data_IF_279454364866
#
_entry.id   IF_279454364866
#
_cell.length_a   1.000
_cell.length_b   1.000
_cell.length_c   1.000
_cell.angle_alpha   90.00
_cell.angle_beta   90.00
_cell.angle_gamma   90.00
#
_symmetry.space_group_name_H-M   'P 1'
#
loop_
_entity.id
_entity.type
_entity.pdbx_description
1 polymer ?
#
# COMPACT_ATOMS: atom_id res chain seq x y z
N UNK A 1 -13.99 -9.32 -9.24
CA UNK A 1 -14.97 -9.81 -7.84
C UNK A 1 -13.11 -9.79 -7.11
N UNK A 2 -12.64 -8.84 -6.76
CA UNK A 2 -11.47 -8.61 -5.96
C UNK A 2 -11.24 -6.99 -5.83
N UNK A 3 -9.67 -7.20 -4.77
CA UNK A 3 -10.04 -6.03 -4.06
C UNK A 3 -9.47 -4.87 -5.63
N UNK A 4 -9.16 -5.09 -6.48
CA UNK A 4 -9.06 -3.92 -7.60
C UNK A 4 -10.64 -3.20 -7.91
N UNK A 5 -11.17 -4.27 -8.01
CA UNK A 5 -12.70 -4.13 -8.34
C UNK A 5 -13.53 -3.83 -7.28
N UNK A 6 -13.05 -3.73 -5.59
CA UNK A 6 -13.66 -3.04 -4.63
C UNK A 6 -12.94 -1.24 -4.95
N UNK A 7 -11.64 -1.56 -4.76
CA UNK A 7 -11.10 0.02 -5.12
C UNK A 7 -12.07 0.66 -6.23
N UNK A 8 -12.29 -0.10 -7.27
CA UNK A 8 -12.65 0.87 -8.56
C UNK A 8 -14.53 1.32 -8.06
N UNK A 9 -15.07 0.61 -7.51
CA UNK A 9 -16.61 0.76 -6.61
C UNK A 9 -16.47 1.84 -5.53
N UNK A 10 -15.23 2.16 -4.83
CA UNK A 10 -15.12 3.17 -4.46
C UNK A 10 -15.13 4.52 -5.30
N UNK A 11 -14.42 4.52 -6.67
CA UNK A 11 -14.08 5.83 -6.92
C UNK A 11 -15.16 6.85 -7.29
N UNK A 12 -16.66 7.01 -7.13
CA UNK A 12 -17.04 7.50 -6.98
C UNK A 12 -17.23 8.67 -5.83
N UNK A 13 -16.76 8.29 -4.71
CA UNK A 13 -16.70 8.72 -3.40
C UNK A 13 -15.26 9.23 -3.27
N UNK A 14 -14.43 9.05 -3.78
CA UNK A 14 -12.83 9.62 -3.97
C UNK A 14 -12.76 10.78 -5.14
N UNK A 15 -13.06 10.40 -5.85
CA UNK A 15 -13.03 11.26 -7.54
C UNK A 15 -11.56 11.18 -7.61
N UNK A 16 -10.91 12.42 -8.25
CA UNK A 16 -9.58 12.63 -9.17
C UNK A 16 -8.67 13.11 -7.17
N UNK A 17 -8.67 12.55 -6.50
CA UNK A 17 -8.01 12.96 -5.79
C UNK A 17 -7.11 11.54 -5.13
N UNK A 18 -6.39 12.09 -4.72
CA UNK A 18 -5.14 10.96 -4.37
C UNK A 18 -5.77 10.38 -2.80
N UNK A 19 -5.62 9.06 -2.73
CA UNK A 19 -6.18 8.29 -1.58
C UNK A 19 -5.40 6.81 -1.18
N UNK A 20 -5.88 6.56 0.59
CA UNK A 20 -5.19 5.89 1.18
C UNK A 20 -5.82 4.06 0.65
N UNK A 21 -5.26 3.34 0.72
CA UNK A 21 -5.68 1.54 0.81
C UNK A 21 -5.55 1.29 1.98
N UNK A 22 -6.50 0.76 2.72
CA UNK A 22 -5.66 -0.09 3.72
C UNK A 22 -6.79 -1.35 4.28
N UNK A 23 -5.74 -1.88 4.05
CA UNK A 23 -6.62 -4.01 4.42
C UNK A 23 -6.53 -4.21 5.23
N UNK A 24 -8.08 -4.29 6.35
CA UNK A 24 -8.83 -4.72 7.15
C UNK A 24 -8.25 -5.90 7.78
N UNK A 25 -7.45 -6.72 7.42
CA UNK A 25 -6.94 -7.53 8.14
C UNK A 25 -5.32 -7.68 8.68
N UNK A 26 -5.21 -6.58 7.95
CA UNK A 26 -3.40 -5.98 8.07
C UNK A 26 -3.42 -4.94 9.35
N UNK A 27 -2.81 -5.40 10.39
CA UNK A 27 -2.46 -4.69 11.56
C UNK A 27 -0.98 -4.65 11.55
N UNK A 28 -0.70 -2.86 11.90
CA UNK A 28 0.70 -2.62 11.46
C UNK A 28 1.07 -1.90 12.41
N UNK A 29 1.75 -2.26 13.76
CA UNK A 29 2.04 -1.34 14.86
C UNK A 29 3.75 -0.75 14.65
N UNK A 30 3.71 0.41 14.63
CA UNK A 30 4.94 1.63 14.24
C UNK A 30 4.58 2.58 15.74
N UNK A 31 5.75 3.14 15.77
CA UNK A 31 5.60 4.29 16.36
C UNK A 31 5.46 5.71 15.81
N UNK A 32 5.87 5.84 14.50
CA UNK A 32 4.79 6.44 13.31
C UNK A 32 3.76 5.45 11.77
N UNK A 33 2.65 5.70 12.50
CA UNK A 33 1.84 4.49 11.45
C UNK A 33 2.24 4.96 10.26
N UNK A 34 2.48 3.09 9.92
CA UNK A 34 2.65 3.04 7.96
C UNK A 34 2.21 3.63 7.40
N UNK A 35 0.87 4.08 7.37
CA UNK A 35 0.29 4.91 6.39
C UNK A 35 0.59 6.17 6.32
N UNK A 36 0.83 7.40 7.73
CA UNK A 36 2.29 8.51 7.78
C UNK A 36 3.35 8.77 6.76
N UNK A 37 4.12 7.70 7.27
CA UNK A 37 4.89 7.39 6.32
C UNK A 37 4.85 6.94 4.83
N UNK A 38 4.16 6.39 4.40
CA UNK A 38 3.33 6.28 3.12
C UNK A 38 2.82 7.51 2.61
N UNK A 39 2.40 8.61 2.80
CA UNK A 39 1.81 9.80 3.40
C UNK A 39 3.02 10.93 2.66
N UNK A 40 4.12 10.84 3.26
CA UNK A 40 5.15 11.53 3.43
C UNK A 40 5.53 11.38 2.47
N UNK A 41 5.76 10.06 1.60
CA UNK A 41 6.53 9.41 0.09
C UNK A 41 5.60 9.94 -0.87
N UNK A 42 4.97 9.74 -0.81
CA UNK A 42 3.73 10.11 -1.50
C UNK A 42 3.95 11.86 -2.08
N UNK A 43 3.95 12.50 -1.10
CA UNK A 43 4.12 14.06 -0.88
C UNK A 43 5.45 14.90 -1.07
N UNK A 44 6.82 14.16 -1.22
CA UNK A 44 7.91 14.34 -1.57
C UNK A 44 8.03 13.49 -3.18
N UNK A 45 7.52 12.96 -3.61
CA UNK A 45 7.77 12.09 -4.70
C UNK A 45 6.13 12.47 -5.69
N UNK A 46 5.33 12.66 -5.61
CA UNK A 46 4.50 12.77 -6.07
C UNK A 46 3.38 11.50 -6.92
N UNK A 47 3.78 10.02 -6.60
CA UNK A 47 3.40 9.12 -7.10
C UNK A 47 3.04 7.98 -5.70
N UNK A 48 2.22 7.19 -6.62
CA UNK A 48 1.91 6.30 -5.75
C UNK A 48 2.74 5.32 -5.34
N UNK A 49 2.18 5.02 -4.13
CA UNK A 49 3.32 4.43 -2.73
C UNK A 49 3.45 3.01 -2.69
N UNK A 50 3.78 2.02 -2.16
CA UNK A 50 3.80 0.60 -1.69
C UNK A 50 4.00 0.34 -0.67
N UNK A 51 3.42 -0.13 0.33
CA UNK A 51 4.54 -1.05 1.63
C UNK A 51 4.61 -1.73 0.76
N UNK A 52 5.73 -2.47 1.94
CA UNK A 52 6.36 -3.47 1.93
C UNK A 52 7.66 -3.88 2.92
N UNK A 53 7.23 -5.31 3.12
CA UNK A 53 7.99 -5.72 4.21
C UNK A 53 9.08 -7.28 3.92
N UNK A 54 10.06 -7.51 4.55
CA UNK A 54 10.68 -8.23 3.66
C UNK A 54 10.15 -9.84 4.79
N UNK A 55 10.09 -10.43 3.93
CA UNK A 55 8.91 -11.82 4.17
C UNK A 55 10.77 -13.26 3.91
N UNK A 56 10.21 -13.92 4.71
CA UNK A 56 11.32 -15.54 4.82
C UNK A 56 10.45 -16.34 3.28
N UNK A 57 12.15 -16.89 2.90
CA UNK A 57 11.86 -17.53 1.32
C UNK A 57 11.36 -18.83 1.07
N UNK A 58 10.94 -19.50 2.32
CA UNK A 58 9.46 -19.91 2.46
C UNK A 58 7.85 -19.60 2.40
N UNK A 59 7.46 -18.08 2.44
CA UNK A 59 6.56 -17.65 2.53
C UNK A 59 5.93 -16.98 1.26
N UNK A 60 6.89 -17.27 0.19
CA UNK A 60 7.17 -15.98 -1.00
C UNK A 60 5.79 -16.69 -1.57
N UNK A 61 5.42 -17.84 -1.55
CA UNK A 61 4.24 -18.37 -2.44
C UNK A 61 3.12 -17.56 -2.16
N UNK A 62 2.85 -17.31 -0.65
CA UNK A 62 1.99 -16.38 -0.15
C UNK A 62 1.74 -15.19 -0.46
N UNK A 63 2.25 -14.37 -0.85
CA UNK A 63 2.80 -12.62 -1.01
C UNK A 63 3.20 -12.40 -2.56
N UNK A 64 2.71 -11.17 -3.36
CA UNK A 64 3.44 -10.97 -4.28
C UNK A 64 4.55 -9.85 -3.85
N UNK A 65 5.74 -10.72 -4.66
CA UNK A 65 6.75 -9.96 -4.75
C UNK A 65 7.15 -8.56 -5.57
N UNK A 66 7.84 -8.09 -5.44
CA UNK A 66 8.82 -6.67 -6.16
C UNK A 66 9.56 -6.98 -6.51
N UNK A 67 10.52 -6.31 -7.54
CA UNK A 67 11.70 -6.06 -7.69
C UNK A 67 11.79 -4.43 -7.70
N UNK A 68 12.86 -3.80 -7.00
CA UNK A 68 13.01 -2.53 -6.95
C UNK A 68 14.58 -1.96 -6.12
N UNK A 69 15.01 -0.95 -6.44
CA UNK A 69 16.45 -0.59 -6.32
C UNK A 69 16.31 0.52 -4.62
N UNK A 70 16.92 0.05 -4.10
CA UNK A 70 17.64 1.90 -2.74
C UNK A 70 17.05 2.66 -3.77
N UNK A 71 16.58 3.92 -3.06
CA UNK A 71 16.50 5.07 -3.65
C UNK A 71 17.60 5.72 -2.54
#
# INVERSE_FOLDING_TARGET
>A
NGLGDAILRAEKHIGNEPFAVLLGDDIIVNEKPCTAQLIDIFEKYGRSTIAVEEVPYEKLSSYGIIKGKPL
#
